data_IF_435936220773
#
_entry.id   IF_435936220773
#
_cell.length_a   1.000
_cell.length_b   1.000
_cell.length_c   1.000
_cell.angle_alpha   90.00
_cell.angle_beta   90.00
_cell.angle_gamma   90.00
#
_symmetry.space_group_name_H-M   'P 1'
#
loop_
_entity.id
_entity.type
_entity.pdbx_description
1 polymer ?
#
# COMPACT_ATOMS: atom_id res chain seq x y z
N UNK A 1 61.43 -44.08 -30.86
CA UNK A 1 60.63 -43.29 -31.46
C UNK A 1 61.11 -42.37 -32.95
N UNK A 2 60.58 -43.26 -33.49
CA UNK A 2 60.99 -41.89 -34.71
C UNK A 2 60.49 -40.48 -34.95
N UNK A 3 61.21 -39.80 -35.30
CA UNK A 3 61.00 -38.74 -36.26
C UNK A 3 59.27 -38.42 -36.82
N UNK A 4 59.13 -39.21 -37.85
CA UNK A 4 57.95 -39.38 -37.84
C UNK A 4 56.59 -39.54 -37.47
N UNK A 5 56.78 -40.13 -36.01
CA UNK A 5 55.64 -39.82 -35.23
C UNK A 5 55.17 -38.54 -34.49
N UNK A 6 55.88 -37.67 -34.72
CA UNK A 6 55.86 -36.22 -33.86
C UNK A 6 55.50 -35.07 -34.69
N UNK A 7 55.93 -35.06 -36.18
CA UNK A 7 55.82 -34.25 -37.40
C UNK A 7 53.83 -34.70 -37.42
N UNK A 8 53.81 -36.21 -37.22
CA UNK A 8 52.41 -36.61 -37.22
C UNK A 8 51.41 -36.29 -36.05
N UNK A 9 51.82 -35.84 -35.07
CA UNK A 9 51.28 -35.07 -34.01
C UNK A 9 50.93 -33.80 -33.99
N UNK A 10 52.30 -32.88 -34.77
CA UNK A 10 51.74 -31.74 -34.85
C UNK A 10 50.78 -31.28 -36.07
N UNK A 11 50.97 -32.17 -37.00
CA UNK A 11 49.96 -32.23 -38.32
C UNK A 11 48.90 -32.56 -37.89
N UNK A 12 48.38 -33.26 -37.02
CA UNK A 12 47.10 -33.80 -36.32
C UNK A 12 46.61 -32.71 -35.35
N UNK A 13 47.64 -31.70 -34.30
CA UNK A 13 47.11 -31.06 -33.55
C UNK A 13 46.73 -29.57 -34.69
N UNK A 14 47.52 -29.16 -35.95
CA UNK A 14 46.95 -27.95 -37.01
C UNK A 14 45.39 -28.42 -37.45
N UNK A 15 45.01 -29.36 -37.74
CA UNK A 15 44.14 -29.92 -38.21
C UNK A 15 43.16 -29.78 -37.45
N UNK A 16 42.87 -30.51 -36.29
CA UNK A 16 42.38 -30.34 -35.27
C UNK A 16 41.81 -28.55 -34.52
N UNK A 17 43.06 -27.48 -34.61
CA UNK A 17 43.19 -26.46 -34.56
C UNK A 17 41.82 -25.64 -35.46
N UNK A 18 42.25 -25.93 -36.58
CA UNK A 18 41.93 -25.14 -37.98
C UNK A 18 40.54 -25.47 -37.90
N UNK A 19 39.83 -26.72 -37.11
CA UNK A 19 38.38 -26.73 -37.07
C UNK A 19 37.64 -26.47 -35.75
N UNK A 20 38.49 -25.32 -34.80
CA UNK A 20 38.35 -24.82 -33.24
C UNK A 20 37.57 -23.81 -33.97
N UNK A 21 35.99 -23.26 -33.04
CA UNK A 21 35.29 -22.57 -33.54
C UNK A 21 34.80 -21.56 -32.56
N UNK A 22 35.00 -22.37 -31.38
CA UNK A 22 34.37 -21.54 -29.78
C UNK A 22 35.91 -21.41 -29.06
N UNK A 23 35.77 -20.62 -27.97
CA UNK A 23 36.86 -20.42 -26.74
C UNK A 23 36.77 -22.07 -25.99
N UNK A 24 35.14 -23.00 -26.37
CA UNK A 24 35.28 -23.81 -25.08
C UNK A 24 36.16 -25.05 -25.63
N UNK A 25 35.91 -25.09 -27.28
CA UNK A 25 36.47 -26.11 -28.43
C UNK A 25 38.00 -25.66 -28.22
N UNK A 26 38.49 -24.67 -28.13
CA UNK A 26 39.73 -24.25 -27.99
C UNK A 26 40.33 -24.85 -26.41
N UNK A 27 39.60 -24.72 -25.40
CA UNK A 27 40.16 -24.99 -24.33
C UNK A 27 40.25 -26.98 -24.22
N UNK A 28 39.03 -27.05 -24.85
CA UNK A 28 39.31 -28.99 -24.84
C UNK A 28 40.02 -29.33 -25.67
N UNK A 29 40.81 -28.70 -26.83
CA UNK A 29 42.19 -29.32 -27.57
C UNK A 29 43.12 -29.05 -26.80
N UNK A 30 43.40 -27.82 -25.95
CA UNK A 30 44.37 -27.91 -25.46
C UNK A 30 44.35 -28.40 -23.80
N UNK A 31 43.18 -29.55 -23.17
CA UNK A 31 43.69 -30.13 -22.63
C UNK A 31 44.06 -31.91 -23.30
N UNK A 32 43.32 -31.87 -24.33
CA UNK A 32 43.48 -33.52 -24.70
C UNK A 32 45.35 -33.26 -25.32
N UNK A 33 45.95 -31.90 -25.60
CA UNK A 33 47.22 -32.01 -26.10
C UNK A 33 47.83 -31.80 -24.90
N UNK A 34 48.13 -31.04 -23.82
CA UNK A 34 48.67 -30.49 -23.06
C UNK A 34 47.85 -30.91 -21.32
N UNK A 35 46.79 -31.36 -21.25
CA UNK A 35 46.51 -32.20 -19.93
C UNK A 35 47.01 -32.57 -18.90
N UNK A 36 47.26 -32.69 -17.63
CA UNK A 36 48.01 -33.13 -17.19
C UNK A 36 48.20 -34.72 -17.16
N UNK A 37 46.63 -35.15 -17.11
CA UNK A 37 46.63 -36.36 -16.50
C UNK A 37 46.02 -36.98 -18.65
N UNK A 38 46.11 -37.65 -18.88
CA UNK A 38 46.04 -38.27 -20.52
C UNK A 38 46.39 -37.40 -21.57
N UNK A 39 46.98 -35.86 -21.30
CA UNK A 39 47.26 -35.26 -22.20
C UNK A 39 48.09 -35.97 -23.26
N UNK A 40 48.32 -36.02 -24.71
CA UNK A 40 48.78 -36.40 -26.00
C UNK A 40 50.32 -36.09 -25.54
N UNK A 41 50.83 -35.30 -25.62
CA UNK A 41 51.97 -34.55 -25.13
C UNK A 41 52.38 -35.24 -23.40
N UNK A 42 51.99 -35.10 -22.77
CA UNK A 42 52.22 -35.26 -20.97
C UNK A 42 52.59 -36.93 -20.86
N UNK A 43 51.51 -37.37 -22.19
CA UNK A 43 51.77 -39.32 -22.55
C UNK A 43 53.34 -39.36 -23.15
N UNK A 44 53.45 -38.66 -23.68
CA UNK A 44 54.94 -38.59 -24.20
C UNK A 44 56.17 -38.45 -23.06
N UNK A 45 55.97 -37.38 -22.05
CA UNK A 45 56.87 -37.38 -21.02
C UNK A 45 57.17 -38.51 -20.31
N UNK A 46 56.11 -39.33 -20.27
CA UNK A 46 55.72 -40.18 -19.57
C UNK A 46 56.90 -41.55 -19.56
N UNK A 47 56.91 -41.77 -21.24
CA UNK A 47 57.25 -42.72 -21.87
C UNK A 47 58.97 -41.98 -21.79
N UNK A 48 59.71 -40.99 -21.49
CA UNK A 48 60.79 -40.66 -21.00
C UNK A 48 61.82 -41.59 -20.20
N UNK A 49 60.67 -41.64 -19.17
CA UNK A 49 61.06 -42.48 -18.08
C UNK A 49 61.77 -44.08 -18.47
N UNK A 50 61.80 -44.71 -19.37
CA UNK A 50 61.95 -45.91 -19.76
C UNK A 50 63.23 -45.77 -20.73
N UNK A 51 63.58 -44.60 -21.32
CA UNK A 51 64.88 -44.38 -22.14
C UNK A 51 66.52 -44.31 -21.72
N UNK A 52 67.35 -44.59 -22.31
CA UNK A 52 68.72 -44.42 -21.89
C UNK A 52 68.91 -43.07 -21.62
N UNK A 53 70.18 -42.60 -20.45
CA UNK A 53 70.28 -41.44 -20.23
C UNK A 53 70.97 -40.13 -20.91
N UNK A 54 71.47 -40.60 -22.22
CA UNK A 54 71.87 -39.99 -23.43
C UNK A 54 71.33 -39.73 -24.49
N UNK A 55 70.01 -40.35 -24.61
CA UNK A 55 68.71 -40.16 -25.81
C UNK A 55 67.45 -38.94 -24.83
N UNK A 56 67.63 -39.52 -23.76
CA UNK A 56 66.26 -39.08 -22.55
C UNK A 56 66.62 -37.41 -22.73
N UNK A 57 67.82 -36.57 -22.85
CA UNK A 57 68.52 -35.44 -23.18
C UNK A 57 67.94 -34.40 -23.71
N UNK A 58 67.96 -35.86 -25.35
CA UNK A 58 67.97 -34.85 -26.88
C UNK A 58 65.99 -35.58 -26.67
N UNK A 59 65.31 -36.43 -26.91
CA UNK A 59 64.25 -36.74 -26.52
C UNK A 59 63.67 -35.54 -25.98
N UNK A 60 63.65 -34.90 -24.89
CA UNK A 60 63.01 -34.04 -23.60
C UNK A 60 63.10 -32.76 -24.05
N UNK A 61 64.35 -32.13 -24.78
CA UNK A 61 64.67 -31.02 -25.20
C UNK A 61 63.73 -30.56 -26.34
N UNK A 62 63.22 -31.80 -27.33
CA UNK A 62 62.65 -31.80 -28.43
C UNK A 62 61.37 -31.99 -28.13
N UNK A 63 61.05 -32.70 -27.29
CA UNK A 63 59.29 -32.34 -26.55
C UNK A 63 58.73 -31.04 -26.16
N UNK A 64 60.27 -30.19 -25.39
CA UNK A 64 59.86 -29.21 -24.90
C UNK A 64 59.33 -28.36 -25.74
N UNK A 65 60.14 -28.30 -27.14
CA UNK A 65 59.72 -27.37 -28.30
C UNK A 65 58.80 -27.83 -28.52
N UNK A 66 58.05 -28.90 -28.69
CA UNK A 66 56.81 -29.11 -29.32
C UNK A 66 55.93 -29.10 -28.70
N UNK A 67 55.87 -28.88 -27.21
CA UNK A 67 54.84 -28.30 -26.21
C UNK A 67 55.00 -26.72 -26.27
N UNK A 68 56.42 -26.07 -26.40
CA UNK A 68 56.00 -24.92 -26.47
C UNK A 68 55.59 -23.68 -27.90
N UNK A 69 55.86 -24.86 -29.37
CA UNK A 69 54.92 -24.77 -30.39
C UNK A 69 53.67 -24.58 -30.08
N UNK A 70 53.21 -25.81 -29.50
CA UNK A 70 51.84 -26.38 -29.49
C UNK A 70 50.82 -24.83 -28.55
N UNK A 71 51.26 -24.54 -27.23
CA UNK A 71 51.45 -23.56 -26.70
C UNK A 71 50.89 -22.25 -27.23
N UNK A 72 52.00 -21.78 -27.95
CA UNK A 72 52.13 -20.80 -28.73
C UNK A 72 51.16 -20.63 -30.11
N UNK A 73 50.58 -21.90 -30.53
CA UNK A 73 49.71 -21.87 -31.49
C UNK A 73 48.38 -21.79 -30.64
N UNK A 74 48.16 -22.56 -29.74
CA UNK A 74 46.37 -21.77 -28.85
C UNK A 74 46.55 -20.75 -28.65
N UNK A 75 47.19 -20.17 -27.72
CA UNK A 75 47.40 -18.19 -26.97
C UNK A 75 47.28 -17.28 -28.75
N UNK A 76 47.96 -18.08 -29.84
CA UNK A 76 47.70 -17.10 -30.80
C UNK A 76 46.22 -17.40 -31.73
N UNK A 77 45.79 -18.75 -31.24
CA UNK A 77 44.51 -18.71 -31.88
C UNK A 77 43.30 -18.23 -30.94
N UNK A 78 43.53 -18.32 -29.74
CA UNK A 78 42.84 -17.20 -28.58
C UNK A 78 42.78 -15.99 -28.57
N UNK A 79 43.96 -15.34 -28.85
CA UNK A 79 43.95 -14.04 -29.43
C UNK A 79 43.01 -13.72 -31.00
N UNK A 80 42.67 -14.45 -31.67
CA UNK A 80 42.25 -14.52 -32.91
C UNK A 80 40.50 -14.88 -32.69
N UNK A 81 40.53 -15.43 -32.04
CA UNK A 81 38.96 -15.53 -31.32
C UNK A 81 38.55 -14.27 -30.88
N UNK A 82 39.30 -13.94 -29.51
CA UNK A 82 38.93 -12.82 -28.90
C UNK A 82 38.91 -11.54 -29.67
N UNK A 83 39.63 -11.78 -30.99
CA UNK A 83 39.21 -10.15 -31.68
C UNK A 83 38.47 -10.46 -32.68
N UNK A 84 37.71 -11.38 -33.18
CA UNK A 84 36.79 -11.60 -34.13
C UNK A 84 35.29 -11.86 -33.57
N UNK A 85 35.69 -11.81 -31.92
CA UNK A 85 33.84 -11.47 -31.30
C UNK A 85 33.43 -10.20 -31.42
N UNK A 86 32.22 -9.93 -32.01
CA UNK A 86 31.69 -8.81 -32.26
C UNK A 86 31.41 -8.07 -30.90
N UNK A 87 31.85 -6.53 -31.13
CA UNK A 87 32.18 -5.91 -30.26
C UNK A 87 30.41 -5.53 -29.63
N UNK A 88 30.67 -5.54 -27.59
CA UNK A 88 29.71 -5.43 -27.03
C UNK A 88 28.54 -4.86 -27.88
N UNK A 89 27.31 -4.60 -27.77
CA UNK A 89 26.27 -3.63 -28.23
C UNK A 89 26.82 -2.35 -27.37
N UNK A 90 26.60 -1.55 -27.77
CA UNK A 90 27.19 -0.34 -27.57
C UNK A 90 25.76 0.15 -26.96
N UNK A 91 25.90 0.98 -25.56
CA UNK A 91 24.60 1.42 -25.06
C UNK A 91 24.01 3.13 -26.08
N UNK A 92 23.51 3.24 -26.14
CA UNK A 92 23.20 4.61 -27.14
C UNK A 92 22.66 5.71 -25.96
N UNK A 93 23.42 6.37 -25.43
CA UNK A 93 22.83 7.00 -24.02
C UNK A 93 21.75 8.66 -24.61
N UNK A 94 21.87 8.10 -26.02
CA UNK A 94 20.98 9.20 -26.30
C UNK A 94 19.28 9.24 -26.57
N UNK A 95 19.17 7.25 -26.80
CA UNK A 95 17.55 6.67 -26.59
C UNK A 95 17.14 6.99 -25.19
N UNK A 96 16.17 7.47 -25.26
CA UNK A 96 15.10 7.67 -24.31
C UNK A 96 14.93 6.13 -23.63
N UNK A 97 15.63 5.97 -22.17
CA UNK A 97 15.36 5.04 -21.49
C UNK A 97 13.84 4.93 -20.92
N UNK A 98 13.57 3.15 -20.85
CA UNK A 98 11.89 3.04 -20.46
C UNK A 98 11.89 3.68 -19.12
N UNK A 99 11.02 4.92 -19.12
CA UNK A 99 10.82 5.28 -18.41
C UNK A 99 9.69 3.80 -16.87
N UNK A 100 9.81 4.45 -15.70
CA UNK A 100 8.97 3.30 -14.82
C UNK A 100 7.41 3.69 -15.36
N UNK A 101 6.55 2.93 -15.08
CA UNK A 101 5.29 3.53 -15.28
C UNK A 101 5.22 3.88 -13.91
N UNK A 102 4.70 5.29 -13.71
CA UNK A 102 3.93 5.84 -12.66
C UNK A 102 2.98 5.83 -12.17
N UNK A 103 2.26 5.19 -11.09
CA UNK A 103 0.95 4.98 -10.84
C UNK A 103 0.51 6.48 -10.44
N UNK A 104 -1.09 6.30 -10.57
CA UNK A 104 -1.53 7.06 -9.63
C UNK A 104 -2.60 7.20 -8.72
N UNK A 105 -2.61 7.82 -7.88
CA UNK A 105 -3.09 7.72 -6.28
C UNK A 105 -4.76 7.52 -6.98
N UNK A 106 -4.92 6.78 -6.12
CA UNK A 106 -6.64 5.97 -6.39
C UNK A 106 -7.57 7.73 -5.68
N UNK A 107 -8.53 8.30 -6.37
CA UNK A 107 -9.30 9.40 -5.98
C UNK A 107 -9.79 9.27 -4.53
N UNK A 108 -10.21 8.59 -4.17
CA UNK A 108 -10.66 8.14 -2.42
C UNK A 108 -9.53 8.37 -1.90
N UNK A 109 -8.42 7.77 -1.47
CA UNK A 109 -6.81 7.82 -1.03
C UNK A 109 -6.78 9.15 -1.09
N UNK A 110 -6.38 10.02 -2.39
CA UNK A 110 -6.05 11.43 -2.56
C UNK A 110 -7.26 12.31 -1.89
N UNK A 111 -8.26 12.22 -1.81
CA UNK A 111 -9.19 13.05 -0.95
C UNK A 111 -9.53 12.58 0.25
N UNK A 112 -9.21 11.45 0.98
CA UNK A 112 -8.99 10.86 2.12
C UNK A 112 -7.76 11.61 2.83
N UNK A 113 -6.76 12.06 2.30
CA UNK A 113 -5.56 11.97 2.66
C UNK A 113 -5.64 13.74 2.98
N UNK A 114 -6.00 14.19 1.87
CA UNK A 114 -6.44 15.58 1.98
C UNK A 114 -7.44 16.09 2.94
N UNK A 115 -8.38 15.90 3.54
CA UNK A 115 -9.20 16.02 4.47
C UNK A 115 -8.49 15.61 5.75
N UNK A 116 -7.93 14.42 6.23
CA UNK A 116 -7.14 14.51 6.98
C UNK A 116 -6.04 15.28 7.28
N UNK A 117 -5.23 15.79 6.04
CA UNK A 117 -4.17 17.30 5.93
C UNK A 117 -4.97 18.16 6.48
N UNK A 118 -5.97 18.50 6.15
CA UNK A 118 -6.97 19.76 6.55
C UNK A 118 -7.23 19.66 7.86
N UNK A 119 -7.78 18.81 8.94
CA UNK A 119 -7.95 18.41 9.92
C UNK A 119 -7.17 18.51 10.48
N UNK A 120 -5.94 17.60 10.53
CA UNK A 120 -4.93 17.70 11.41
C UNK A 120 -4.01 19.23 11.59
N UNK A 121 -4.37 19.60 10.34
CA UNK A 121 -3.86 20.83 10.43
C UNK A 121 -4.67 22.03 11.47
N UNK A 122 -5.73 21.84 11.19
CA UNK A 122 -7.09 22.76 12.41
C UNK A 122 -7.27 21.65 13.85
N UNK A 123 -6.02 20.98 14.20
CA UNK A 123 -5.58 20.86 15.52
C UNK A 123 -6.58 19.49 16.17
N UNK A 124 -7.37 18.88 15.04
CA UNK A 124 -8.05 17.52 15.09
C UNK A 124 -6.61 16.02 15.25
N UNK A 125 -7.41 15.39 16.16
CA UNK A 125 -6.34 13.51 16.08
C UNK A 125 -7.02 12.85 14.92
N UNK A 126 -6.36 12.46 14.29
CA UNK A 126 -6.89 11.54 13.99
C UNK A 126 -6.69 10.02 14.21
N UNK A 127 -8.29 9.50 14.07
CA UNK A 127 -8.14 8.51 14.63
C UNK A 127 -8.70 6.85 13.69
N UNK A 128 -7.64 5.81 14.13
CA UNK A 128 -8.41 4.62 13.33
C UNK A 128 -9.25 3.99 14.52
N UNK A 129 -9.72 2.84 13.77
CA UNK A 129 -10.78 1.91 14.70
C UNK A 129 -11.38 0.98 13.92
N UNK A 130 -11.38 -0.31 15.06
CA UNK A 130 -12.30 -1.61 14.42
C UNK A 130 -13.62 -1.40 13.34
N UNK A 131 -13.60 -2.17 11.93
CA UNK A 131 -14.52 -2.48 11.07
C UNK A 131 -15.92 -3.05 11.77
N UNK A 132 -14.89 -4.46 12.67
CA UNK A 132 -16.31 -4.71 13.44
C UNK A 132 -16.75 -4.30 14.82
N UNK A 133 -17.84 -4.10 15.12
CA UNK A 133 -18.34 -3.37 16.32
C UNK A 133 -19.58 -4.20 17.06
N UNK A 134 -19.87 -3.72 18.15
CA UNK A 134 -21.00 -4.18 18.87
C UNK A 134 -22.28 -3.13 19.48
N UNK A 135 -23.22 -3.86 19.16
CA UNK A 135 -24.47 -2.90 19.19
C UNK A 135 -24.43 -1.74 20.18
N UNK A 136 -23.82 -2.01 21.07
CA UNK A 136 -23.99 -0.50 22.63
C UNK A 136 -22.90 0.43 21.70
N UNK A 137 -21.52 0.43 21.09
CA UNK A 137 -20.49 1.79 20.40
C UNK A 137 -21.66 1.59 18.98
N UNK A 138 -22.26 0.95 18.54
CA UNK A 138 -22.76 1.84 16.81
C UNK A 138 -24.30 1.96 17.05
N UNK A 139 -25.03 1.91 18.08
CA UNK A 139 -26.05 2.30 18.28
C UNK A 139 -26.65 3.02 19.67
N UNK A 140 -26.35 1.97 20.62
CA UNK A 140 -26.93 2.37 21.70
C UNK A 140 -26.49 3.56 22.41
N UNK A 141 -25.24 3.73 22.97
CA UNK A 141 -24.57 5.10 23.50
C UNK A 141 -24.71 6.44 21.99
N UNK A 142 -25.25 6.15 21.33
CA UNK A 142 -25.69 6.86 20.65
C UNK A 142 -26.91 7.30 20.37
N UNK A 143 -27.75 7.24 21.31
CA UNK A 143 -28.97 7.78 21.82
C UNK A 143 -30.18 7.22 20.34
N UNK A 144 -29.69 5.46 19.99
CA UNK A 144 -30.70 4.73 18.94
C UNK A 144 -30.83 3.48 19.85
N UNK A 145 -31.62 3.06 20.78
CA UNK A 145 -31.79 2.36 21.41
C UNK A 145 -32.96 0.82 20.82
N UNK A 146 -32.80 -0.37 21.13
CA UNK A 146 -33.29 -1.54 20.15
C UNK A 146 -34.56 -1.40 19.40
N UNK A 147 -35.65 -0.29 19.79
CA UNK A 147 -36.92 -0.22 19.24
C UNK A 147 -37.02 1.18 18.55
N UNK A 148 -35.41 1.90 18.21
CA UNK A 148 -35.62 3.41 17.62
C UNK A 148 -35.95 3.09 16.32
N UNK A 149 -36.80 4.21 15.64
CA UNK A 149 -37.46 3.55 14.07
C UNK A 149 -36.10 3.48 13.36
N UNK A 150 -35.20 4.36 13.56
CA UNK A 150 -34.31 4.99 12.56
C UNK A 150 -33.13 3.87 12.39
N UNK A 151 -32.97 2.90 13.57
CA UNK A 151 -32.21 1.71 14.01
C UNK A 151 -32.55 0.25 12.68
N UNK A 152 -34.14 0.52 12.72
CA UNK A 152 -34.68 -0.35 11.48
C UNK A 152 -34.45 0.46 10.08
N UNK A 153 -33.97 1.24 9.67
CA UNK A 153 -33.76 2.33 8.35
C UNK A 153 -32.26 2.12 8.36
N UNK A 154 -31.52 1.58 9.01
CA UNK A 154 -29.96 1.02 9.10
C UNK A 154 -29.82 -0.49 8.67
N UNK A 155 -29.47 -0.61 7.54
CA UNK A 155 -29.76 -2.11 6.53
C UNK A 155 -28.21 -2.70 7.43
N UNK A 156 -27.66 -3.25 8.81
CA UNK A 156 -27.10 -3.38 9.32
C UNK A 156 -26.54 -5.00 9.08
N UNK A 157 -25.06 -5.11 8.65
CA UNK A 157 -25.05 -6.37 8.64
C UNK A 157 -24.31 -7.08 9.76
N UNK A 158 -25.20 -8.08 10.32
CA UNK A 158 -24.68 -8.80 11.70
C UNK A 158 -24.13 -9.95 11.59
N UNK A 159 -22.87 -10.37 12.39
CA UNK A 159 -22.24 -11.26 12.27
C UNK A 159 -23.00 -12.69 12.87
N UNK A 160 -23.02 -13.82 12.17
CA UNK A 160 -23.46 -14.81 12.39
C UNK A 160 -22.84 -15.53 14.47
N UNK A 161 -21.27 -15.76 14.02
CA UNK A 161 -20.44 -15.85 14.64
C UNK A 161 -19.60 -14.90 15.71
N UNK A 162 -19.62 -14.57 17.13
CA UNK A 162 -18.98 -13.83 17.71
C UNK A 162 -17.49 -13.63 16.98
N UNK A 163 -16.93 -12.60 16.60
CA UNK A 163 -15.51 -12.78 16.15
C UNK A 163 -14.57 -12.48 17.23
N UNK A 164 -13.65 -13.02 16.92
CA UNK A 164 -12.54 -12.33 18.84
C UNK A 164 -12.75 -11.24 18.37
N UNK A 165 -12.45 -10.09 19.68
CA UNK A 165 -12.07 -8.81 19.62
C UNK A 165 -11.11 -8.51 19.56
N UNK A 166 -10.71 -8.27 18.23
CA UNK A 166 -9.39 -7.16 18.04
C UNK A 166 -8.69 -6.81 19.84
N UNK A 167 -8.39 -7.04 20.05
CA UNK A 167 -6.98 -5.69 21.33
C UNK A 167 -6.63 -5.20 20.12
N UNK A 168 -6.61 -4.10 20.10
CA UNK A 168 -6.32 -3.08 19.27
C UNK A 168 -5.78 -1.97 20.62
N UNK A 169 -4.37 -2.00 20.39
CA UNK A 169 -3.69 -0.99 21.20
C UNK A 169 -4.17 0.24 20.52
N UNK A 170 -5.28 0.75 21.35
CA UNK A 170 -5.38 2.84 21.06
C UNK A 170 -4.54 3.18 21.47
N UNK A 171 -3.78 3.54 19.95
CA UNK A 171 -2.34 4.52 20.54
C UNK A 171 -1.82 4.30 22.11
N UNK A 172 -0.38 3.92 22.03
CA UNK A 172 0.44 3.97 23.13
C UNK A 172 0.29 5.50 23.73
N UNK A 173 -0.42 5.34 25.04
CA UNK A 173 -0.38 6.55 25.69
C UNK A 173 1.09 6.64 26.41
N UNK A 174 1.95 7.54 25.68
CA UNK A 174 3.26 8.40 25.95
C UNK A 174 3.00 8.77 27.79
N UNK A 175 1.89 8.76 28.40
CA UNK A 175 1.63 9.76 29.53
C UNK A 175 0.75 8.03 30.70
N UNK A 176 1.30 7.24 30.20
CA UNK A 176 0.98 6.27 30.93
C UNK A 176 1.72 5.82 32.31
N UNK A 177 1.02 7.14 33.45
CA UNK A 177 1.11 7.55 34.74
C UNK A 177 0.14 6.84 35.38
N UNK A 178 -0.85 6.68 34.95
CA UNK A 178 -2.60 6.12 36.10
C UNK A 178 -2.88 5.22 35.18
N UNK A 179 -2.15 3.81 36.59
CA UNK A 179 -3.16 2.36 36.64
C UNK A 179 -4.56 3.26 37.26
N UNK A 180 -4.99 2.77 36.44
CA UNK A 180 -6.72 2.59 36.96
C UNK A 180 -8.27 3.10 36.48
N UNK A 181 -7.67 3.12 34.96
CA UNK A 181 -9.23 3.45 34.28
C UNK A 181 -9.45 2.51 33.67
N UNK A 182 -9.04 0.93 34.01
CA UNK A 182 -9.25 -0.56 33.41
C UNK A 182 -10.62 -0.68 34.38
N UNK A 183 -11.15 -0.55 35.76
CA UNK A 183 -12.04 -1.25 36.07
C UNK A 183 -13.33 -0.88 36.37
N UNK A 184 -13.36 0.16 35.16
CA UNK A 184 -14.67 1.12 35.05
C UNK A 184 -15.77 0.73 33.92
N UNK A 185 -14.72 -0.42 33.17
CA UNK A 185 -15.74 -0.92 31.75
C UNK A 185 -16.32 -2.26 32.06
N UNK A 186 -16.05 -2.88 33.33
CA UNK A 186 -16.45 -4.16 33.45
C UNK A 186 -17.58 -4.59 33.91
N UNK A 187 -19.19 -3.94 33.85
CA UNK A 187 -19.55 -4.47 33.96
C UNK A 187 -19.53 -5.98 33.18
N UNK A 188 -21.09 -6.91 33.61
CA UNK A 188 -20.97 -8.48 33.07
C UNK A 188 -21.16 -8.50 31.71
N UNK A 189 -20.61 -7.83 30.46
CA UNK A 189 -21.32 -7.58 29.07
C UNK A 189 -21.86 -9.11 28.47
N UNK A 190 -22.68 -9.05 28.65
CA UNK A 190 -23.35 -10.40 27.42
C UNK A 190 -22.30 -10.47 26.62
N UNK A 191 -21.74 -11.89 26.62
CA UNK A 191 -20.91 -12.80 25.38
C UNK A 191 -21.75 -13.40 24.52
N UNK A 192 -23.09 -12.46 24.42
CA UNK A 192 -23.92 -12.80 23.44
C UNK A 192 -24.15 -11.48 23.04
N UNK A 193 -23.50 -10.14 22.95
CA UNK A 193 -23.71 -8.97 22.45
C UNK A 193 -23.47 -9.54 20.81
N UNK A 194 -24.56 -8.94 20.12
CA UNK A 194 -24.59 -8.82 18.61
C UNK A 194 -22.81 -8.21 18.04
N UNK A 195 -22.55 -8.63 17.48
CA UNK A 195 -21.19 -8.20 16.51
C UNK A 195 -21.63 -7.66 15.09
N UNK A 196 -20.93 -6.94 14.68
CA UNK A 196 -21.80 -6.38 13.44
C UNK A 196 -20.76 -5.61 12.54
N UNK A 197 -20.54 -5.46 11.71
CA UNK A 197 -19.73 -4.07 10.53
C UNK A 197 -20.18 -3.34 10.86
N UNK A 198 -19.58 -2.03 11.45
CA UNK A 198 -19.68 -0.57 11.49
C UNK A 198 -20.84 0.39 10.34
N UNK A 199 -21.62 0.73 10.67
CA UNK A 199 -22.82 1.30 9.56
C UNK A 199 -22.16 2.64 10.09
N UNK A 200 -21.13 3.29 10.30
CA UNK A 200 -20.99 4.99 10.80
C UNK A 200 -19.24 4.52 11.27
N UNK A 201 -18.36 5.95 11.51
CA UNK A 201 -17.39 5.82 12.21
C UNK A 201 -17.57 6.61 13.75
N UNK A 202 -19.32 6.54 14.22
CA UNK A 202 -19.47 7.58 15.43
C UNK A 202 -19.21 6.68 16.64
N UNK A 203 -18.93 5.19 15.97
CA UNK A 203 -18.61 4.41 17.29
C UNK A 203 -17.34 4.62 17.67
N UNK A 204 -16.37 5.54 17.36
CA UNK A 204 -14.79 5.44 17.44
C UNK A 204 -14.76 7.26 18.48
N UNK A 205 -16.02 8.12 18.21
CA UNK A 205 -16.56 9.05 19.24
C UNK A 205 -16.37 8.56 20.95
N UNK A 206 -17.92 7.72 20.90
CA UNK A 206 -18.01 7.12 22.06
C UNK A 206 -16.62 6.20 22.57
N UNK A 207 -15.59 5.51 21.79
CA UNK A 207 -14.91 4.79 22.19
C UNK A 207 -13.62 5.66 22.77
N UNK A 208 -13.51 6.83 21.93
CA UNK A 208 -13.06 7.73 22.46
C UNK A 208 -13.30 8.52 23.79
N UNK A 209 -14.58 9.48 23.91
CA UNK A 209 -15.02 9.82 24.89
C UNK A 209 -14.85 8.91 25.87
N UNK A 210 -15.28 7.47 26.26
CA UNK A 210 -14.99 7.02 27.00
C UNK A 210 -13.69 6.67 28.11
N UNK A 211 -12.73 7.24 27.32
CA UNK A 211 -10.91 7.05 27.39
C UNK A 211 -10.43 8.44 27.84
N UNK A 212 -11.07 8.98 27.27
CA UNK A 212 -10.49 10.49 27.52
C UNK A 212 -11.33 11.53 28.09
N UNK A 213 -10.87 12.76 29.00
CA UNK A 213 -11.68 13.78 29.85
C UNK A 213 -11.56 14.82 28.48
N UNK A 214 -12.44 15.70 28.20
CA UNK A 214 -12.52 17.09 27.57
C UNK A 214 -11.72 17.82 27.99
N UNK A 215 -11.07 18.74 26.70
CA UNK A 215 -11.50 18.86 25.46
C UNK A 215 -11.55 17.92 24.40
N UNK A 216 -12.25 17.54 23.44
CA UNK A 216 -11.61 16.77 23.04
C UNK A 216 -12.35 17.32 20.91
N UNK A 217 -11.00 16.83 20.55
CA UNK A 217 -11.18 17.33 18.90
C UNK A 217 -10.74 16.05 18.06
N UNK A 218 -11.58 15.24 17.36
CA UNK A 218 -11.07 14.13 16.52
C UNK A 218 -11.75 14.11 15.32
N UNK A 219 -11.16 13.37 14.31
CA UNK A 219 -11.61 13.10 12.69
C UNK A 219 -11.83 11.23 13.12
N UNK A 220 -12.35 10.60 12.74
CA UNK A 220 -11.91 9.26 12.16
C UNK A 220 -12.75 8.61 10.95
N UNK A 221 -11.24 8.72 9.89
CA UNK A 221 -12.04 8.76 8.60
C UNK A 221 -11.76 6.90 8.67
N UNK A 222 -12.71 6.20 7.98
CA UNK A 222 -12.84 4.69 7.89
C UNK A 222 -13.74 4.06 7.00
N UNK A 223 -13.91 2.57 6.53
CA UNK A 223 -14.44 2.25 5.89
C UNK A 223 -16.30 1.54 6.81
N UNK A 224 -16.97 1.86 6.50
CA UNK A 224 -18.72 1.92 6.57
C UNK A 224 -19.69 0.75 6.25
N UNK A 225 -20.34 0.07 6.83
CA UNK A 225 -21.00 -1.07 6.14
C UNK A 225 -22.85 -1.28 6.19
N UNK A 226 -23.62 -1.25 4.71
CA UNK A 226 -24.64 -0.83 4.89
C UNK A 226 -25.37 -1.84 3.91
N UNK A 227 -26.31 -2.46 4.08
CA UNK A 227 -27.28 -3.65 3.34
C UNK A 227 -27.87 -2.76 2.04
N UNK A 228 -27.00 -2.09 1.88
CA UNK A 228 -27.99 -0.97 0.66
C UNK A 228 -27.57 -1.86 -0.88
N UNK A 229 -28.20 -1.83 -1.63
CA UNK A 229 -28.33 -2.30 -3.21
C UNK A 229 -27.34 -1.24 -3.58
N UNK A 230 -26.38 -1.99 -4.47
CA UNK A 230 -25.67 -1.45 -5.62
C UNK A 230 -26.15 -1.05 -6.50
N UNK A 231 -25.77 0.25 -6.53
CA UNK A 231 -26.82 1.35 -7.69
C UNK A 231 -25.47 2.46 -8.25
N UNK A 232 -25.69 3.27 -9.17
CA UNK A 232 -25.06 4.98 -9.42
C UNK A 232 -24.25 5.57 -8.06
N UNK A 233 -25.07 5.28 -6.78
CA UNK A 233 -25.04 6.38 -5.90
C UNK A 233 -25.01 5.71 -4.48
N UNK A 234 -25.32 4.13 -4.33
CA UNK A 234 -25.22 3.37 -3.43
C UNK A 234 -24.11 2.16 -3.39
N UNK A 235 -23.16 2.16 -2.45
CA UNK A 235 -22.66 0.65 -2.09
C UNK A 235 -22.66 -0.29 -0.87
N UNK A 236 -22.33 -1.35 -0.91
CA UNK A 236 -22.27 -2.07 0.35
C UNK A 236 -21.01 -1.48 1.49
N UNK A 237 -20.37 -1.45 0.92
CA UNK A 237 -19.20 -0.90 1.75
C UNK A 237 -18.74 0.97 0.99
N UNK A 238 -18.55 1.83 1.81
CA UNK A 238 -18.08 2.94 1.49
C UNK A 238 -17.12 3.83 2.80
N UNK A 239 -16.56 4.48 2.26
CA UNK A 239 -15.94 5.81 3.59
C UNK A 239 -16.47 6.77 3.76
N UNK A 240 -16.47 6.85 5.33
CA UNK A 240 -16.79 7.86 5.74
C UNK A 240 -15.86 8.55 6.85
N UNK A 241 -15.65 9.74 6.50
CA UNK A 241 -15.56 10.75 8.21
C UNK A 241 -16.20 11.34 8.56
N UNK A 242 -16.05 11.15 10.59
CA UNK A 242 -17.00 11.94 11.30
C UNK A 242 -15.44 12.47 11.76
N UNK A 243 -16.17 13.62 12.43
CA UNK A 243 -15.69 14.82 13.21
C UNK A 243 -16.12 14.71 14.46
N UNK A 244 -15.61 14.83 15.54
CA UNK A 244 -16.17 15.25 16.99
C UNK A 244 -15.14 16.64 18.04
N UNK A 245 -15.87 17.49 18.56
CA UNK A 245 -15.77 18.28 19.17
C UNK A 245 -16.14 18.38 20.36
N UNK A 246 -15.85 18.27 21.54
CA UNK A 246 -16.54 18.59 22.93
C UNK A 246 -15.64 19.51 23.83
N UNK A 247 -16.49 20.55 24.35
CA UNK A 247 -15.81 21.02 25.77
C UNK A 247 -16.45 21.97 26.07
N UNK A 248 -15.98 22.51 27.37
CA UNK A 248 -16.97 23.94 27.76
C UNK A 248 -17.33 24.91 26.89
N UNK A 249 -18.62 25.10 26.24
CA UNK A 249 -19.72 26.30 25.69
C UNK A 249 -19.17 25.97 23.93
N UNK A 250 -18.98 25.23 23.66
CA UNK A 250 -18.88 24.48 22.70
C UNK A 250 -20.32 24.80 21.52
N UNK A 251 -20.66 25.48 20.59
CA UNK A 251 -21.54 26.22 19.69
C UNK A 251 -22.26 25.79 18.36
N UNK A 252 -22.81 25.79 17.68
CA UNK A 252 -23.31 25.50 16.38
C UNK A 252 -22.50 26.52 15.51
N UNK A 253 -22.53 28.02 16.15
CA UNK A 253 -21.40 29.00 15.45
C UNK A 253 -20.52 28.41 14.77
N UNK A 254 -19.33 27.38 15.80
CA UNK A 254 -18.00 27.39 16.11
C UNK A 254 -18.61 25.81 14.81
N UNK A 255 -19.19 24.83 14.77
CA UNK A 255 -19.76 23.89 13.71
C UNK A 255 -19.48 24.79 12.49
N UNK A 256 -20.52 25.65 12.40
CA UNK A 256 -20.64 26.53 11.06
C UNK A 256 -19.19 27.25 10.76
N UNK A 257 -17.96 28.00 11.56
CA UNK A 257 -16.83 28.02 11.38
C UNK A 257 -15.78 27.55 11.09
N UNK A 258 -16.20 25.90 11.06
CA UNK A 258 -15.42 24.63 10.97
C UNK A 258 -15.79 24.23 9.74
N UNK A 259 -16.86 24.04 9.50
CA UNK A 259 -17.18 23.38 8.05
C UNK A 259 -17.27 23.75 6.89
N UNK A 260 -17.44 25.47 6.95
CA UNK A 260 -17.50 26.60 5.77
C UNK A 260 -16.26 26.48 5.59
N UNK A 261 -14.99 26.81 5.84
CA UNK A 261 -13.99 27.00 5.49
C UNK A 261 -13.26 25.62 4.81
N UNK A 262 -13.74 24.91 5.61
CA UNK A 262 -13.23 23.24 5.03
C UNK A 262 -14.07 23.22 3.39
N UNK A 263 -15.31 23.19 3.59
CA UNK A 263 -16.17 22.74 2.10
C UNK A 263 -15.34 23.46 1.39
N UNK A 264 -14.80 25.11 1.39
CA UNK A 264 -14.36 25.99 0.61
C UNK A 264 -12.98 25.97 0.12
N UNK A 265 -12.42 25.31 1.13
CA UNK A 265 -10.99 24.58 0.64
C UNK A 265 -10.91 23.48 0.05
N UNK A 266 -12.24 22.55 -0.31
CA UNK A 266 -12.52 21.46 -1.15
C UNK A 266 -12.48 21.60 -2.38
N UNK A 267 -13.83 22.91 -2.53
CA UNK A 267 -14.38 22.86 -3.40
C UNK A 267 -14.21 24.39 -3.79
N UNK A 268 -13.54 25.75 -3.56
CA UNK A 268 -13.16 26.54 -4.11
C UNK A 268 -13.95 27.82 -3.32
N UNK A 269 -13.58 28.68 -3.51
CA UNK A 269 -14.39 29.70 -2.82
C UNK A 269 -16.02 30.42 -3.15
N UNK A 270 -15.92 29.87 -4.79
CA UNK A 270 -17.15 30.13 -5.27
C UNK A 270 -18.47 29.67 -5.48
N UNK A 271 -17.96 28.23 -3.81
CA UNK A 271 -19.68 27.73 -3.86
C UNK A 271 -20.19 27.98 -2.58
N UNK A 272 -21.68 28.24 -3.43
CA UNK A 272 -22.51 28.47 -1.89
C UNK A 272 -22.88 27.63 -0.72
N UNK A 273 -22.91 27.48 0.22
CA UNK A 273 -23.50 26.41 1.32
C UNK A 273 -24.36 26.83 2.35
N UNK A 274 -25.33 26.08 2.55
CA UNK A 274 -26.61 26.24 3.14
C UNK A 274 -26.72 25.18 4.42
N UNK A 275 -27.39 25.41 5.27
CA UNK A 275 -27.39 24.19 6.59
C UNK A 275 -28.73 24.32 6.66
N UNK A 276 -29.23 22.95 6.60
CA UNK A 276 -30.60 22.81 6.47
C UNK A 276 -31.19 22.11 7.71
N UNK A 277 -32.43 21.89 8.36
CA UNK A 277 -32.60 21.72 9.71
C UNK A 277 -32.70 20.22 8.84
N UNK A 278 -32.53 19.23 10.19
CA UNK A 278 -32.62 18.10 9.94
C UNK A 278 -32.75 17.02 11.30
N UNK A 279 -32.42 15.86 11.15
CA UNK A 279 -32.73 14.84 12.33
C UNK A 279 -32.16 13.97 12.35
N UNK A 280 -30.87 13.76 13.36
CA UNK A 280 -30.11 12.92 13.70
C UNK A 280 -30.57 12.68 15.45
N UNK A 281 -30.87 11.31 15.79
CA UNK A 281 -30.57 10.48 16.88
C UNK A 281 -29.74 11.38 17.73
N UNK A 282 -28.67 11.14 17.65
CA UNK A 282 -27.20 11.50 18.21
C UNK A 282 -27.02 12.83 18.42
N UNK A 283 -28.00 13.76 18.15
CA UNK A 283 -27.94 15.51 17.54
C UNK A 283 -28.50 16.09 17.73
N UNK A 284 -28.76 17.06 18.40
CA UNK A 284 -29.57 18.00 18.51
C UNK A 284 -29.82 19.74 19.13
N UNK A 285 -29.73 20.66 18.17
CA UNK A 285 -29.85 20.83 16.43
C UNK A 285 -29.27 20.08 15.94
N UNK A 286 -29.71 19.32 14.42
CA UNK A 286 -28.88 18.68 13.32
C UNK A 286 -29.27 19.66 12.42
N UNK A 287 -28.73 19.49 11.08
CA UNK A 287 -28.82 20.25 10.03
C UNK A 287 -27.96 19.08 8.95
N UNK A 288 -28.58 19.02 7.49
CA UNK A 288 -27.86 18.95 6.46
C UNK A 288 -26.90 20.21 6.16
N UNK A 289 -25.79 19.92 5.53
CA UNK A 289 -25.23 20.40 4.50
C UNK A 289 -25.19 20.55 3.19
N UNK A 290 -25.34 21.48 2.52
CA UNK A 290 -25.68 21.62 0.93
C UNK A 290 -24.95 22.71 0.42
N UNK A 291 -24.20 21.97 -1.13
CA UNK A 291 -23.64 23.12 -1.50
C UNK A 291 -24.29 23.28 -2.78
N UNK A 292 -24.09 24.24 -3.63
CA UNK A 292 -24.23 24.72 -5.01
C UNK A 292 -22.81 25.21 -5.57
N UNK A 293 -22.08 24.45 -6.73
CA UNK A 293 -21.48 25.10 -7.45
C UNK A 293 -22.27 26.09 -8.69
N UNK A 294 -22.07 27.26 -8.11
CA UNK A 294 -22.75 28.23 -9.66
C UNK A 294 -22.64 27.54 -10.90
N UNK A 295 -21.17 27.56 -11.47
CA UNK A 295 -20.77 27.19 -12.60
C UNK A 295 -20.88 26.09 -12.98
N UNK A 296 -21.46 25.29 -11.86
CA UNK A 296 -22.22 24.06 -12.33
C UNK A 296 -23.54 23.47 -12.58
N UNK A 297 -23.80 24.75 -11.82
CA UNK A 297 -25.64 24.60 -12.26
C UNK A 297 -26.25 25.25 -11.11
N UNK A 298 -27.76 25.17 -10.52
CA UNK A 298 -28.45 25.63 -10.17
C UNK A 298 -28.74 24.70 -9.01
N UNK A 299 -28.16 23.34 -9.22
CA UNK A 299 -28.52 22.28 -8.26
C UNK A 299 -27.96 22.36 -6.76
N UNK A 300 -28.21 22.19 -5.60
CA UNK A 300 -27.99 22.08 -4.57
C UNK A 300 -28.18 20.44 -4.04
N UNK A 301 -26.34 20.11 -3.73
CA UNK A 301 -26.45 18.87 -3.53
C UNK A 301 -25.94 19.12 -2.47
N UNK A 302 -26.43 17.89 -1.58
CA UNK A 302 -26.29 17.37 -0.15
C UNK A 302 -24.99 16.11 -0.23
N UNK A 303 -24.30 17.45 1.35
CA UNK A 303 -22.45 16.92 1.69
C UNK A 303 -22.32 15.69 2.41
N UNK A 304 -22.80 16.38 3.62
CA UNK A 304 -22.51 16.40 5.11
C UNK A 304 -23.70 16.32 5.84
N UNK A 305 -23.96 15.46 7.43
CA UNK A 305 -24.82 16.27 7.83
C UNK A 305 -23.98 16.04 9.13
N UNK A 306 -24.51 16.76 10.09
CA UNK A 306 -23.91 17.42 11.61
C UNK A 306 -24.98 18.09 12.57
N UNK A 307 -24.47 18.38 13.24
CA UNK A 307 -25.82 18.86 14.79
C UNK A 307 -24.33 19.34 15.91
N UNK A 308 -25.25 19.54 16.97
CA UNK A 308 -24.86 19.45 18.59
C UNK A 308 -25.03 18.01 18.85
N UNK A 309 -24.40 18.07 19.64
CA UNK A 309 -24.16 16.71 20.39
C UNK A 309 -25.31 16.50 21.48
N UNK A 310 -26.15 15.47 21.09
CA UNK A 310 -27.52 15.47 22.08
C UNK A 310 -26.53 14.93 23.70
N UNK A 311 -27.17 15.35 24.43
CA UNK A 311 -26.78 15.27 26.11
C UNK A 311 -26.89 13.88 26.18
N UNK A 312 -27.94 12.96 25.94
CA UNK A 312 -28.25 11.72 26.13
C UNK A 312 -26.50 10.82 25.97
N UNK A 313 -26.00 11.15 24.55
CA UNK A 313 -24.83 10.57 24.05
C UNK A 313 -23.51 11.24 25.14
N UNK A 314 -23.70 12.31 25.93
CA UNK A 314 -22.29 12.64 27.23
C UNK A 314 -22.86 11.60 28.17
N UNK A 315 -24.25 11.11 28.78
CA UNK A 315 -25.02 10.99 29.89
C UNK A 315 -24.16 9.19 29.51
N UNK A 316 -24.41 8.66 28.50
CA UNK A 316 -23.83 7.15 28.01
C UNK A 316 -22.62 6.84 28.70
N UNK A 317 -21.07 7.83 27.87
CA UNK A 317 -20.07 7.50 28.38
C UNK A 317 -19.59 8.44 29.65
N UNK A 318 -20.61 9.16 30.08
CA UNK A 318 -20.25 9.83 31.80
C UNK A 318 -19.78 11.10 31.71
N UNK A 319 -19.78 11.82 30.69
CA UNK A 319 -19.88 13.46 30.93
C UNK A 319 -21.02 13.85 31.20
N UNK A 320 -20.56 15.11 32.14
CA UNK A 320 -21.76 15.98 32.64
C UNK A 320 -22.02 16.90 31.16
N UNK A 321 -23.57 16.60 30.73
CA UNK A 321 -23.86 17.25 29.75
C UNK A 321 -24.49 19.17 30.44
N UNK A 322 -24.47 19.10 31.25
CA UNK A 322 -24.66 20.21 31.80
C UNK A 322 -23.18 21.32 31.47
N UNK A 323 -22.22 20.62 32.07
CA UNK A 323 -20.99 21.41 31.40
C UNK A 323 -20.52 21.30 30.48
N UNK A 324 -20.60 20.26 29.96
CA UNK A 324 -19.82 19.86 28.37
C UNK A 324 -20.96 20.09 27.19
N UNK A 325 -20.69 20.97 26.30
CA UNK A 325 -21.37 20.81 24.78
C UNK A 325 -20.19 19.85 23.79
N UNK A 326 -20.78 20.34 22.99
CA UNK A 326 -20.02 19.54 21.59
C UNK A 326 -20.88 19.54 20.26
N UNK A 327 -20.38 19.29 18.83
CA UNK A 327 -20.78 19.42 17.74
C UNK A 327 -19.92 17.55 17.24
N UNK A 328 -20.81 17.39 16.20
CA UNK A 328 -20.09 16.43 15.37
C UNK A 328 -20.72 16.46 13.78
N UNK A 329 -20.22 15.99 13.03
CA UNK A 329 -20.16 15.77 11.45
C UNK A 329 -20.13 14.34 10.70
N UNK A 330 -20.88 14.23 9.81
CA UNK A 330 -19.95 13.05 8.81
C UNK A 330 -20.38 12.99 7.86
N UNK A 331 -19.41 12.54 6.54
CA UNK A 331 -19.36 13.02 5.92
C UNK A 331 -19.25 11.40 4.73
N UNK A 332 -19.48 11.09 3.41
CA UNK A 332 -19.39 9.99 2.69
C UNK A 332 -18.01 10.27 1.31
N UNK A 333 -16.78 10.14 1.65
CA UNK A 333 -15.75 10.32 1.12
C UNK A 333 -15.96 10.05 -0.57
N UNK A 334 -16.63 8.98 -1.09
CA UNK A 334 -17.10 8.76 -1.79
C UNK A 334 -18.01 9.76 -2.95
N UNK A 335 -18.86 10.54 -2.08
CA UNK A 335 -19.95 11.79 -2.13
C UNK A 335 -19.19 12.55 -2.73
N UNK A 336 -18.34 13.07 -1.65
CA UNK A 336 -17.50 14.24 -1.80
C UNK A 336 -16.19 13.81 -3.48
N UNK A 337 -15.71 12.86 -3.45
CA UNK A 337 -14.83 12.77 -4.66
C UNK A 337 -15.82 12.41 -5.98
N UNK A 338 -17.32 12.46 -5.96
CA UNK A 338 -18.23 11.86 -6.98
C UNK A 338 -18.23 13.65 -7.35
N UNK A 339 -18.66 14.72 -6.54
CA UNK A 339 -18.55 15.84 -6.69
C UNK A 339 -17.35 16.55 -6.97
N UNK A 340 -16.34 16.25 -6.62
CA UNK A 340 -15.19 16.67 -6.80
C UNK A 340 -14.72 16.72 -8.21
N UNK A 341 -14.60 15.21 -8.71
CA UNK A 341 -14.23 14.59 -10.21
C UNK A 341 -14.69 14.91 -11.24
N UNK A 342 -16.11 14.81 -10.34
CA UNK A 342 -17.19 15.02 -11.74
C UNK A 342 -17.81 13.51 -12.13
N UNK A 343 -17.54 12.69 -11.01
CA UNK A 343 -17.97 10.78 -11.96
C UNK A 343 -19.40 10.76 -10.83
N UNK A 344 -20.15 10.22 -12.02
CA UNK A 344 -21.37 9.97 -11.93
C UNK A 344 -21.88 8.78 -11.75
N UNK A 345 -20.79 7.87 -11.10
CA UNK A 345 -20.96 6.39 -10.83
C UNK A 345 -20.21 6.17 -9.67
N UNK A 346 -20.56 5.68 -8.39
CA UNK A 346 -19.75 5.55 -7.21
C UNK A 346 -19.45 3.71 -7.87
N UNK A 347 -19.70 3.10 -8.57
CA UNK A 347 -19.05 1.96 -8.57
C UNK A 347 -17.73 1.71 -9.72
N UNK A 348 -16.99 3.18 -10.66
CA UNK A 348 -16.18 3.22 -11.15
C UNK A 348 -15.42 3.23 -9.72
N UNK A 349 -15.11 4.01 -8.31
CA UNK A 349 -13.99 3.80 -7.55
C UNK A 349 -13.78 2.27 -7.28
N UNK A 350 -14.38 1.50 -7.50
CA UNK A 350 -14.33 -0.12 -6.90
C UNK A 350 -14.21 -1.21 -7.90
N UNK A 351 -14.29 -0.80 -9.26
CA UNK A 351 -13.94 -1.59 -10.46
C UNK A 351 -12.68 -1.65 -10.96
N UNK A 352 -11.64 -0.74 -10.43
CA UNK A 352 -10.19 -1.47 -10.49
C UNK A 352 -9.51 -1.14 -12.27
N UNK A 353 -10.90 -0.53 -13.19
CA UNK A 353 -10.22 0.42 -14.11
C UNK A 353 -9.18 0.90 -14.43
N UNK A 354 -8.44 0.64 -14.88
CA UNK A 354 -6.81 1.46 -14.81
C UNK A 354 -6.84 2.70 -16.08
N UNK A 355 -7.86 2.85 -16.51
CA UNK A 355 -8.37 3.94 -17.89
C UNK A 355 -8.67 4.99 -16.71
N UNK A 356 -9.74 4.70 -15.81
CA UNK A 356 -10.33 5.33 -15.28
C UNK A 356 -9.56 5.87 -14.08
N UNK A 357 -8.47 5.12 -13.05
CA UNK A 357 -7.59 5.49 -12.51
C UNK A 357 -6.65 6.66 -12.34
N UNK A 358 -6.08 6.41 -14.35
CA UNK A 358 -5.26 7.36 -14.79
C UNK A 358 -5.71 8.83 -15.04
N UNK A 359 -6.49 8.93 -14.83
CA UNK A 359 -7.31 10.08 -15.30
C UNK A 359 -7.34 11.18 -13.70
N UNK A 360 -7.25 10.50 -12.86
CA UNK A 360 -6.59 11.65 -11.53
C UNK A 360 -5.02 11.74 -11.46
N UNK A 361 -5.19 12.79 -10.95
CA UNK A 361 -3.46 13.02 -10.08
C UNK A 361 -2.56 12.17 -9.95
N UNK A 362 -1.50 12.66 -10.27
CA UNK A 362 -0.13 11.53 -9.36
C UNK A 362 0.40 11.70 -7.83
#
# INVERSE_FOLDING_TARGET
MDDANRDDLWEAFETELASVSTPRDLQSLRDRYLGRKGGRISGLYAELATVTAEKKRELGARLNRLKARVEGALDRYAEKLASSAPPPPRLDPTLAGRLPIVGHVHPLTYLRTRIEAYFAAAGYEILDGPETEDDYHNFEALNLPADHPARDMQDTLYLEKPWPRPVFPVGADRRAGRADATSRISGPRDERAATLLRTHTSSMQIRYMERHEPPVRIICPGRVYRRDNLDQTHTPMFQQVEGLVVGEGVTMAQLKGTLVPFLRDLFGERVEITFRPSFFPYTEPSADVFLRDPARGPKWLEVLGCGMVNPAVFEAVGYDPERYTGFAFGMGIERLAMLLFGVDDIRQFYENDVRFLEQFPQ
#
